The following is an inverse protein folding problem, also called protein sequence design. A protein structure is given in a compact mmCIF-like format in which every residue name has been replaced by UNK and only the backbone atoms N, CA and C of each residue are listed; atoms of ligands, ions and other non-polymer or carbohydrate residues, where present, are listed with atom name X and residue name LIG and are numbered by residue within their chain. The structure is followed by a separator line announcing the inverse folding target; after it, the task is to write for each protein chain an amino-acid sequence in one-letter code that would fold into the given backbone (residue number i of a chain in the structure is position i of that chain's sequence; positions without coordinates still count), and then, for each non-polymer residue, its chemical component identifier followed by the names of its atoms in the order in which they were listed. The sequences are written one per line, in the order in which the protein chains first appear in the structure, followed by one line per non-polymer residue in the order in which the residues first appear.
data_IF_021441552532
#
_entry.id   IF_021441552532
#
_cell.length_a   1.000
_cell.length_b   1.000
_cell.length_c   1.000
_cell.angle_alpha   90.00
_cell.angle_beta   90.00
_cell.angle_gamma   90.00
#
_symmetry.space_group_name_H-M   'P 1'
#
loop_
_entity.id
_entity.type
_entity.pdbx_description
1 polymer ?
#
# COMPACT_ATOMS: atom_id res chain seq x y z
N UNK A 1 3.83 -7.29 -12.47
CA UNK A 1 2.97 -6.92 -11.40
C UNK A 1 2.66 -7.52 -10.34
N UNK A 2 2.09 -8.59 -10.14
CA UNK A 2 1.92 -9.05 -9.19
C UNK A 2 3.00 -9.93 -7.98
N UNK A 3 4.09 -9.98 -8.89
CA UNK A 3 5.54 -10.15 -8.26
C UNK A 3 5.53 -9.30 -7.53
N UNK A 4 5.53 -7.63 -7.99
CA UNK A 4 6.22 -6.63 -7.24
C UNK A 4 5.33 -6.49 -5.79
N UNK A 5 3.98 -6.46 -6.23
CA UNK A 5 2.88 -5.95 -5.14
C UNK A 5 3.48 -7.75 -4.02
N UNK A 6 3.64 -8.49 -4.20
CA UNK A 6 4.07 -9.48 -3.52
C UNK A 6 5.30 -9.05 -2.38
N UNK A 7 6.41 -8.88 -3.37
CA UNK A 7 8.03 -7.89 -2.60
C UNK A 7 7.41 -7.08 -2.03
N UNK A 8 6.25 -6.18 -1.86
CA UNK A 8 5.71 -4.98 -1.39
C UNK A 8 5.34 -5.39 0.32
N UNK A 9 3.91 -6.45 -0.14
CA UNK A 9 3.82 -7.38 1.19
C UNK A 9 4.77 -7.85 2.12
N UNK A 10 5.90 -7.96 1.48
CA UNK A 10 6.83 -8.61 2.62
C UNK A 10 7.90 -7.37 2.72
N UNK A 11 7.74 -6.63 2.21
CA UNK A 11 8.72 -5.28 2.91
C UNK A 11 7.07 -4.57 4.13
N UNK A 12 6.59 -4.32 3.99
CA UNK A 12 5.08 -4.05 4.55
C UNK A 12 5.42 -5.04 5.94
N UNK A 13 5.89 -6.30 5.79
CA UNK A 13 5.52 -7.08 7.21
C UNK A 13 6.30 -6.49 8.30
N UNK A 14 7.41 -5.65 7.94
CA UNK A 14 8.32 -5.30 9.08
C UNK A 14 7.55 -3.60 9.27
N UNK A 15 6.65 -3.35 9.05
CA UNK A 15 6.08 -2.07 9.04
C UNK A 15 5.20 -2.09 10.40
N UNK A 16 5.51 -1.84 11.96
CA UNK A 16 4.73 -1.92 12.89
C UNK A 16 3.83 -0.89 12.69
N UNK A 17 3.86 0.08 12.39
CA UNK A 17 2.70 1.24 12.26
C UNK A 17 1.94 0.91 10.79
N UNK A 18 1.98 0.07 10.48
CA UNK A 18 1.35 -0.64 9.05
C UNK A 18 0.13 -1.67 9.49
N UNK A 19 -1.22 -1.06 10.35
CA UNK A 19 -1.84 -2.48 10.64
C UNK A 19 -2.76 -3.46 9.52
N UNK A 20 -3.13 -2.62 8.63
CA UNK A 20 -3.11 -3.86 7.45
C UNK A 20 -2.62 -3.10 5.94
N UNK A 21 -2.44 -4.29 5.34
CA UNK A 21 -2.07 -4.02 4.05
C UNK A 21 -2.80 -5.05 2.72
N UNK A 22 -3.48 -4.46 1.92
CA UNK A 22 -3.96 -5.24 0.82
C UNK A 22 -3.66 -4.83 -0.21
N UNK A 23 -2.56 -5.46 -1.52
CA UNK A 23 -2.64 -5.35 -2.65
C UNK A 23 -3.62 -5.93 -3.47
N UNK A 24 -4.54 -5.55 -4.14
CA UNK A 24 -5.49 -5.88 -5.25
C UNK A 24 -5.60 -5.57 -6.28
N UNK A 25 -6.35 -6.46 -7.00
CA UNK A 25 -6.41 -6.17 -8.96
C UNK A 25 -8.25 -5.43 -8.85
N UNK A 26 -8.21 -4.59 -9.77
CA UNK A 26 -9.22 -3.99 -9.86
C UNK A 26 -9.76 -4.21 -11.25
N UNK A 27 -8.87 -4.92 -12.08
CA UNK A 27 -9.39 -5.20 -13.62
C UNK A 27 -7.84 -5.98 -14.13
N UNK A 28 -8.21 -6.40 -15.58
CA UNK A 28 -6.90 -6.75 -16.46
C UNK A 28 -5.87 -6.34 -16.13
N UNK A 29 -5.64 -5.17 -16.19
CA UNK A 29 -4.28 -4.28 -16.19
C UNK A 29 -4.31 -3.44 -15.00
N UNK A 30 -5.64 -3.43 -14.01
CA UNK A 30 -5.74 -2.48 -12.93
C UNK A 30 -5.13 -2.92 -11.82
N UNK A 31 -4.59 -2.05 -10.59
CA UNK A 31 -4.19 -2.75 -9.31
C UNK A 31 -4.11 -1.72 -8.42
N UNK A 32 -4.45 -2.13 -7.00
CA UNK A 32 -4.01 -0.87 -5.99
C UNK A 32 -3.76 -1.83 -4.70
N UNK A 33 -3.44 -0.79 -3.90
CA UNK A 33 -3.32 -0.89 -2.37
C UNK A 33 -4.81 -0.13 -1.85
N UNK A 34 -4.75 -1.10 -0.83
CA UNK A 34 -5.52 0.01 0.16
C UNK A 34 -4.66 -1.15 1.75
N UNK A 35 -4.29 0.23 2.47
CA UNK A 35 -3.48 -0.13 3.80
C UNK A 35 -4.61 1.11 4.93
N UNK A 36 -4.21 0.64 6.19
CA UNK A 36 -4.59 1.03 7.23
C UNK A 36 -4.11 1.13 8.16
N UNK A 37 -3.73 2.39 8.81
CA UNK A 37 -2.64 3.01 9.99
C UNK A 37 -3.68 3.31 11.17
N UNK A 38 -2.90 3.16 12.64
CA UNK A 38 -3.13 3.69 13.57
C UNK A 38 -3.66 4.83 13.71
N UNK A 39 -3.26 5.73 13.33
CA UNK A 39 -3.27 7.56 13.09
C UNK A 39 -2.10 8.01 12.01
N UNK A 40 -2.21 9.05 11.57
CA UNK A 40 -1.67 9.50 10.78
C UNK A 40 0.29 9.90 10.56
N UNK A 41 0.53 9.87 11.85
CA UNK A 41 2.07 9.52 11.56
C UNK A 41 2.48 7.99 11.23
N UNK A 42 1.45 7.12 11.34
CA UNK A 42 2.06 5.85 11.02
C UNK A 42 1.67 5.39 9.23
N UNK A 43 0.72 6.64 8.56
CA UNK A 43 0.64 6.51 7.65
C UNK A 43 1.62 7.61 6.74
N UNK A 44 2.57 8.36 7.49
CA UNK A 44 3.33 9.35 6.71
C UNK A 44 4.50 8.36 6.68
N UNK A 45 4.94 7.64 8.03
CA UNK A 45 5.74 6.67 8.09
C UNK A 45 6.09 5.33 6.99
N UNK A 46 5.12 5.04 6.59
CA UNK A 46 4.53 4.48 5.11
C UNK A 46 4.67 4.67 4.25
N UNK A 47 4.13 6.20 3.98
CA UNK A 47 4.56 6.98 2.55
C UNK A 47 5.90 7.61 2.27
N UNK A 48 6.96 7.32 3.47
CA UNK A 48 7.90 7.86 3.30
C UNK A 48 8.66 6.29 3.45
N UNK A 49 8.48 5.16 3.38
CA UNK A 49 9.13 3.80 3.92
C UNK A 49 9.38 3.06 2.53
N UNK A 50 10.04 1.85 2.72
CA UNK A 50 10.51 0.84 1.68
C UNK A 50 9.56 0.82 0.34
N UNK A 51 8.42 0.58 1.10
CA UNK A 51 7.46 0.13 -0.29
C UNK A 51 6.77 1.51 -1.12
N UNK A 52 7.05 2.66 -0.37
CA UNK A 52 6.58 3.79 -1.45
C UNK A 52 7.88 4.79 -2.33
N UNK A 53 9.26 3.83 -1.62
CA UNK A 53 10.21 4.11 -2.72
C UNK A 53 10.40 3.36 -4.11
N UNK A 54 10.02 2.20 -3.44
CA UNK A 54 9.29 1.09 -4.77
C UNK A 54 8.38 1.19 -5.47
N UNK A 55 7.49 1.71 -5.32
CA UNK A 55 6.68 2.12 -6.12
C UNK A 55 6.64 3.80 -7.06
N UNK A 56 8.08 4.30 -6.49
CA UNK A 56 8.44 5.66 -7.59
C UNK A 56 9.58 5.05 -7.87
N UNK A 57 9.88 4.31 -7.79
CA UNK A 57 11.54 3.60 -8.70
C UNK A 57 10.53 3.08 -9.51
N UNK A 58 9.59 2.02 -9.66
CA UNK A 58 8.59 1.76 -10.81
C UNK A 58 7.81 2.38 -11.69
N UNK A 59 7.44 3.59 -11.53
CA UNK A 59 6.40 4.60 -11.84
C UNK A 59 7.11 5.01 -13.35
N UNK A 60 6.46 4.42 -14.16
CA UNK A 60 6.62 4.66 -15.52
C UNK A 60 6.99 3.45 -16.41
N UNK A 61 7.48 2.38 -15.40
CA UNK A 61 8.27 1.39 -15.94
C UNK A 61 7.21 0.05 -16.04
N UNK A 62 6.79 0.08 -14.52
CA UNK A 62 5.91 -1.55 -14.26
C UNK A 62 4.50 -0.98 -14.32
N UNK A 63 3.88 0.44 -14.10
CA UNK A 63 2.73 1.17 -14.02
C UNK A 63 3.17 2.68 -14.55
N UNK A 64 1.80 3.18 -14.87
CA UNK A 64 1.70 4.50 -14.59
C UNK A 64 1.86 4.85 -13.19
N UNK A 65 2.22 6.73 -13.00
CA UNK A 65 2.00 7.19 -11.94
C UNK A 65 0.58 6.95 -11.36
N UNK A 66 0.88 6.33 -10.11
CA UNK A 66 -0.02 6.21 -9.15
C UNK A 66 -0.84 7.53 -8.40
N UNK A 67 -2.29 7.07 -8.09
CA UNK A 67 -3.21 8.02 -7.55
C UNK A 67 -3.38 7.81 -6.05
N UNK A 68 -3.28 8.54 -5.45
CA UNK A 68 -2.68 8.34 -3.92
C UNK A 68 -3.98 9.32 -3.01
N UNK A 69 -4.79 8.36 -2.41
CA UNK A 69 -6.07 9.01 -1.76
C UNK A 69 -5.88 9.16 -0.01
N UNK A 70 -5.90 9.72 0.80
CA UNK A 70 -5.84 9.57 1.78
C UNK A 70 -7.37 9.65 2.50
N UNK A 71 -7.79 8.62 3.54
CA UNK A 71 -9.18 8.05 4.08
C UNK A 71 -9.19 7.99 5.06
N UNK A 72 -10.52 8.73 5.96
CA UNK A 72 -10.98 7.95 7.09
C UNK A 72 -11.29 7.09 7.12
N UNK A 73 -11.60 5.97 8.06
CA UNK A 73 -12.24 5.02 7.97
C UNK A 73 -13.17 5.40 9.47
N UNK A 74 -14.82 4.98 8.78
CA UNK A 74 -15.81 5.67 9.81
C UNK A 74 -16.10 4.32 10.32
N UNK A 75 -16.20 3.45 10.08
CA UNK A 75 -16.55 1.68 10.36
C UNK A 75 -15.61 0.45 9.76
N UNK A 76 -15.43 -0.39 10.72
CA UNK A 76 -14.85 -1.50 10.67
C UNK A 76 -15.31 -2.63 10.92
N UNK A 77 -15.07 -3.71 10.33
CA UNK A 77 -14.87 -5.26 11.09
C UNK A 77 -14.09 -6.13 10.41
N UNK A 78 -13.24 -6.59 11.26
CA UNK A 78 -11.35 -7.32 11.12
C UNK A 78 -11.59 -8.51 11.99
N UNK A 79 -11.20 -9.75 11.74
CA UNK A 79 -10.58 -10.96 12.23
C UNK A 79 -10.25 -10.51 13.87
N UNK A 80 -10.41 -11.09 14.58
CA UNK A 80 -10.10 -10.81 16.04
C UNK A 80 -8.87 -11.42 15.52
#
# INVERSE_FOLDING_TARGET
MEEFLDSGRALVEDEHATTAWFAIRLGPTSFGIFDVFPDDAGRDAHLSGPVAVALGEQTGTLFSEPTIEKLDVLGSKLPA
#
